data_IF_510276003790
#
_entry.id   IF_510276003790
#
_cell.length_a   1.000
_cell.length_b   1.000
_cell.length_c   1.000
_cell.angle_alpha   90.00
_cell.angle_beta   90.00
_cell.angle_gamma   90.00
#
_symmetry.space_group_name_H-M   'P 1'
#
loop_
_entity.id
_entity.type
_entity.pdbx_description
1 polymer ?
#
# COMPACT_ATOMS: atom_id res chain seq x y z
N UNK A 1 19.23 -5.07 -10.74
CA UNK A 1 20.14 -6.26 -10.70
C UNK A 1 21.38 -6.01 -9.53
N UNK A 2 22.29 -5.39 -9.41
CA UNK A 2 23.33 -4.99 -8.76
C UNK A 2 22.82 -4.99 -7.34
N UNK A 3 21.61 -4.03 -6.86
CA UNK A 3 21.18 -3.93 -5.37
C UNK A 3 20.75 -4.93 -5.00
N UNK A 4 20.24 -6.08 -5.53
CA UNK A 4 19.13 -7.16 -5.16
C UNK A 4 20.13 -7.97 -4.68
N UNK A 5 21.28 -8.32 -5.53
CA UNK A 5 22.54 -9.08 -6.11
C UNK A 5 23.14 -8.97 -4.70
N UNK A 6 23.42 -7.49 -4.45
CA UNK A 6 24.23 -7.44 -3.12
C UNK A 6 23.70 -7.79 -1.77
N UNK A 7 21.87 -8.06 -1.58
CA UNK A 7 21.52 -8.69 -0.73
C UNK A 7 21.35 -10.16 -0.78
N UNK A 8 22.22 -11.13 -1.84
CA UNK A 8 21.80 -12.20 -1.53
C UNK A 8 21.33 -12.97 -2.35
N UNK A 9 19.96 -12.23 -3.49
CA UNK A 9 19.02 -12.95 -4.23
C UNK A 9 20.01 -13.32 -5.14
N UNK A 10 19.77 -14.82 -5.34
CA UNK A 10 19.94 -15.47 -6.68
C UNK A 10 19.44 -15.19 -8.05
N UNK A 11 20.49 -15.87 -8.96
CA UNK A 11 19.30 -15.14 -10.41
C UNK A 11 18.34 -15.93 -10.90
N UNK A 12 17.87 -17.04 -10.37
CA UNK A 12 16.92 -18.30 -10.80
C UNK A 12 15.84 -18.06 -9.56
N UNK A 13 16.21 -17.02 -8.54
CA UNK A 13 14.96 -16.52 -7.44
C UNK A 13 13.57 -15.92 -8.17
N UNK A 14 12.52 -16.46 -7.97
CA UNK A 14 11.14 -15.36 -8.12
C UNK A 14 11.39 -14.69 -7.02
N UNK A 15 11.05 -13.28 -7.83
CA UNK A 15 10.34 -11.92 -7.50
C UNK A 15 8.98 -11.69 -7.26
N UNK A 16 8.64 -11.56 -5.82
CA UNK A 16 7.38 -10.89 -5.73
C UNK A 16 7.51 -9.80 -5.43
N UNK A 17 6.65 -8.61 -6.33
CA UNK A 17 6.56 -6.97 -5.71
C UNK A 17 5.28 -6.83 -5.55
N UNK A 18 5.13 -6.46 -3.68
CA UNK A 18 3.98 -6.34 -3.17
C UNK A 18 3.92 -5.00 -2.93
N UNK A 19 3.03 -3.92 -3.57
CA UNK A 19 3.31 -2.79 -3.57
C UNK A 19 2.05 -1.55 -3.75
N UNK A 20 2.06 -0.38 -4.01
CA UNK A 20 1.39 0.43 -4.61
C UNK A 20 1.17 0.43 -6.15
N UNK A 21 -0.21 0.81 -6.93
CA UNK A 21 0.15 1.10 -8.34
C UNK A 21 0.56 2.19 -8.82
N UNK A 22 1.59 3.21 -8.15
CA UNK A 22 1.81 4.68 -8.94
C UNK A 22 2.99 4.09 -9.76
N UNK A 23 2.78 4.79 -10.70
CA UNK A 23 3.62 4.61 -12.28
C UNK A 23 4.89 4.49 -11.92
N UNK A 24 5.33 5.59 -11.19
CA UNK A 24 6.87 5.33 -11.09
C UNK A 24 7.39 4.36 -10.20
N UNK A 25 6.63 3.85 -9.39
CA UNK A 25 7.04 2.89 -8.17
C UNK A 25 6.82 1.31 -9.29
N UNK A 26 5.99 1.40 -10.52
CA UNK A 26 6.43 0.17 -11.51
C UNK A 26 7.25 0.35 -12.39
N UNK A 27 7.31 1.17 -13.28
CA UNK A 27 8.90 1.62 -13.54
C UNK A 27 10.01 0.94 -12.67
N UNK A 28 10.18 1.58 -11.54
CA UNK A 28 11.56 1.22 -10.57
C UNK A 28 11.57 -0.01 -10.47
N UNK A 29 10.06 -1.09 -10.28
CA UNK A 29 10.25 -2.35 -9.53
C UNK A 29 10.78 -3.03 -11.33
N UNK A 30 10.30 -2.66 -12.44
CA UNK A 30 10.85 -3.39 -13.85
C UNK A 30 12.09 -3.32 -14.25
N UNK A 31 13.02 -1.85 -13.14
CA UNK A 31 14.41 -1.95 -13.55
C UNK A 31 15.32 -2.51 -12.91
N UNK A 32 14.47 -2.56 -11.74
CA UNK A 32 15.24 -3.98 -10.43
C UNK A 32 15.68 -5.29 -11.04
N UNK A 33 13.98 -5.96 -11.47
CA UNK A 33 14.16 -7.32 -12.16
C UNK A 33 13.26 -7.62 -12.97
N UNK A 34 12.93 -7.58 -14.13
CA UNK A 34 12.11 -7.82 -14.86
C UNK A 34 11.26 -8.37 -15.25
N UNK A 35 11.81 -9.83 -14.77
CA UNK A 35 10.81 -11.10 -14.83
C UNK A 35 9.98 -11.66 -13.17
N UNK A 36 10.05 -10.33 -12.61
CA UNK A 36 9.50 -10.17 -11.11
C UNK A 36 7.74 -10.02 -11.71
N UNK A 37 7.26 -10.60 -10.66
CA UNK A 37 5.47 -10.87 -10.47
C UNK A 37 5.32 -9.44 -9.63
N UNK A 38 4.21 -8.67 -10.45
CA UNK A 38 4.20 -7.83 -9.60
C UNK A 38 2.16 -7.52 -8.83
N UNK A 39 2.43 -7.51 -7.55
CA UNK A 39 1.14 -7.67 -7.00
C UNK A 39 0.67 -6.29 -6.31
N UNK A 40 -0.70 -6.26 -6.23
CA UNK A 40 -1.22 -4.59 -5.69
C UNK A 40 -1.33 -4.79 -4.82
N UNK A 41 -0.83 -3.84 -3.41
CA UNK A 41 -1.04 -3.91 -2.29
C UNK A 41 -2.76 -4.10 -1.90
N UNK A 42 -3.08 -4.86 -1.40
CA UNK A 42 -4.59 -4.68 -0.61
C UNK A 42 -4.91 -3.86 -0.15
N UNK A 43 -4.05 -3.60 0.62
CA UNK A 43 -4.15 -2.35 2.12
C UNK A 43 -4.91 -1.07 0.98
N UNK A 44 -3.63 -0.98 0.03
CA UNK A 44 -3.90 0.52 -0.91
C UNK A 44 -5.81 0.27 -1.61
N UNK A 45 -6.16 -0.69 -2.02
CA UNK A 45 -7.41 -1.17 -2.63
C UNK A 45 -8.45 -0.71 -1.78
N UNK A 46 -8.56 -1.33 -0.24
CA UNK A 46 -8.89 -1.04 0.54
C UNK A 46 -9.58 0.13 1.19
N UNK A 47 -8.41 0.65 1.71
CA UNK A 47 -8.30 2.08 2.12
C UNK A 47 -9.27 3.05 1.29
N UNK A 48 -9.18 3.36 -0.06
CA UNK A 48 -10.11 4.10 -1.11
C UNK A 48 -11.26 3.32 -1.39
N UNK A 49 -11.85 2.27 -0.80
CA UNK A 49 -13.24 1.75 -0.59
C UNK A 49 -13.44 2.17 0.51
N UNK A 50 -12.62 2.30 1.53
CA UNK A 50 -13.27 2.68 2.94
C UNK A 50 -13.56 3.86 3.07
N UNK A 51 -13.05 5.04 1.87
CA UNK A 51 -13.42 6.41 2.19
C UNK A 51 -14.49 6.09 1.42
N UNK A 52 -14.79 5.70 0.27
CA UNK A 52 -16.02 5.58 -0.58
C UNK A 52 -17.09 5.06 0.49
N UNK A 53 -17.05 4.39 1.41
CA UNK A 53 -18.18 3.29 1.81
C UNK A 53 -18.41 4.35 3.18
N UNK A 54 -17.78 5.87 3.35
CA UNK A 54 -17.93 6.74 4.04
C UNK A 54 -18.96 8.00 3.90
N UNK A 55 -18.30 7.93 2.12
CA UNK A 55 -19.28 8.91 1.48
C UNK A 55 -20.96 8.03 1.41
N UNK A 56 -20.29 6.98 0.95
CA UNK A 56 -21.88 6.50 0.73
C UNK A 56 -22.47 6.19 2.19
N UNK A 57 -22.11 5.99 3.07
CA UNK A 57 -22.79 6.22 4.55
C UNK A 57 -23.58 7.14 4.72
N UNK A 58 -22.68 8.81 4.27
CA UNK A 58 -23.33 9.99 5.17
C UNK A 58 -24.45 10.25 3.68
N UNK A 59 -24.33 9.60 2.35
CA UNK A 59 -25.21 9.56 1.87
C UNK A 59 -26.40 8.63 2.14
N UNK A 60 -26.22 7.73 2.34
CA UNK A 60 -27.59 6.84 3.48
C UNK A 60 -28.46 7.81 3.94
N UNK A 61 -27.67 8.56 4.59
CA UNK A 61 -28.50 9.55 5.63
C UNK A 61 -29.23 10.41 4.69
N UNK A 62 -28.92 11.29 3.63
CA UNK A 62 -29.61 11.55 2.89
C UNK A 62 -30.51 11.50 1.90
N UNK A 63 -30.20 10.56 1.14
CA UNK A 63 -31.12 9.93 0.62
C UNK A 63 -30.78 8.20 0.80
N UNK A 64 -31.85 7.24 1.36
CA UNK A 64 -31.44 5.75 1.69
C UNK A 64 -31.84 4.88 1.15
N UNK A 65 -32.56 5.14 -0.38
CA UNK A 65 -32.83 4.59 -1.26
C UNK A 65 -31.26 4.14 -2.07
N UNK A 66 -30.49 5.65 -2.96
CA UNK A 66 -29.42 5.76 -3.66
C UNK A 66 -28.19 5.41 -2.54
N UNK A 67 -28.15 5.64 -1.46
CA UNK A 67 -27.33 5.14 -0.39
C UNK A 67 -27.50 4.00 0.09
N UNK A 68 -28.62 3.04 0.29
CA UNK A 68 -28.34 1.46 0.48
C UNK A 68 -27.74 0.81 -1.14
N UNK A 69 -27.96 1.49 -2.43
CA UNK A 69 -27.53 0.42 -3.80
C UNK A 69 -26.14 0.78 -3.79
N UNK A 70 -25.86 2.01 -3.30
CA UNK A 70 -23.99 2.18 -3.59
C UNK A 70 -23.45 1.47 -2.43
N UNK A 71 -23.67 1.59 -1.08
CA UNK A 71 -23.36 0.51 -0.13
C UNK A 71 -23.07 -0.68 -0.95
N UNK A 72 -24.60 -1.37 -1.02
CA UNK A 72 -24.40 -2.90 -1.62
C UNK A 72 -23.25 -3.02 -2.58
N UNK A 73 -23.36 -1.55 -3.61
CA UNK A 73 -22.35 -2.22 -4.74
C UNK A 73 -20.49 -2.00 -4.26
N UNK A 74 -20.51 -1.08 -3.73
CA UNK A 74 -19.58 -1.10 -2.97
C UNK A 74 -18.44 -2.45 -1.99
N UNK A 75 -19.95 -2.95 -1.31
CA UNK A 75 -19.42 -4.63 -0.75
C UNK A 75 -19.08 -5.53 -2.26
N UNK A 76 -20.07 -5.26 -2.79
CA UNK A 76 -19.91 -6.17 -4.10
C UNK A 76 -18.28 -6.24 -4.76
N UNK A 77 -17.71 -4.93 -4.89
CA UNK A 77 -16.79 -4.48 -5.50
C UNK A 77 -15.94 -5.19 -4.59
N UNK A 78 -16.02 -4.64 -3.59
CA UNK A 78 -14.63 -5.48 -2.42
C UNK A 78 -14.72 -7.08 -2.70
N UNK A 79 -15.96 -7.28 -2.92
CA UNK A 79 -15.93 -9.24 -2.83
C UNK A 79 -14.85 -9.69 -4.43
N UNK A 80 -15.60 -8.69 -5.73
CA UNK A 80 -14.90 -9.24 -6.62
C UNK A 80 -13.80 -8.99 -6.74
N UNK A 81 -13.14 -7.84 -6.65
CA UNK A 81 -11.26 -7.42 -6.41
C UNK A 81 -10.96 -8.45 -6.02
N UNK A 82 -11.37 -8.74 -4.58
CA UNK A 82 -11.25 -9.59 -4.04
C UNK A 82 -10.50 -11.22 -4.46
N UNK A 83 -11.15 -11.54 -5.49
CA UNK A 83 -11.02 -12.74 -6.19
C UNK A 83 -10.80 -12.45 -7.64
N UNK A 84 -9.86 -11.23 -7.57
CA UNK A 84 -9.25 -10.76 -8.88
C UNK A 84 -10.18 -10.18 -10.28
N UNK A 85 -11.64 -10.48 -9.65
CA UNK A 85 -12.66 -9.95 -10.96
C UNK A 85 -12.87 -8.70 -11.00
N UNK A 86 -11.66 -8.10 -12.10
CA UNK A 86 -11.73 -6.72 -12.43
C UNK A 86 -12.65 -6.56 -13.45
N UNK A 87 -13.23 -7.27 -14.27
CA UNK A 87 -14.34 -6.40 -14.82
C UNK A 87 -15.89 -6.46 -14.42
N UNK A 88 -16.04 -7.32 -13.34
CA UNK A 88 -17.63 -7.20 -12.57
C UNK A 88 -16.75 -5.53 -11.31
N UNK A 89 -15.69 -5.83 -10.81
CA UNK A 89 -15.61 -4.54 -10.12
C UNK A 89 -16.05 -3.47 -10.89
N UNK A 90 -15.19 -2.92 -12.10
CA UNK A 90 -15.47 -2.06 -13.22
C UNK A 90 -16.77 -1.36 -13.43
N UNK A 91 -17.55 -3.20 -13.76
CA UNK A 91 -19.46 -2.32 -13.94
C UNK A 91 -19.82 -1.87 -13.10
N UNK A 92 -19.78 -2.63 -11.65
CA UNK A 92 -20.61 -2.42 -10.33
C UNK A 92 -19.59 -0.61 -10.10
N UNK A 93 -18.60 -0.42 -10.31
CA UNK A 93 -17.99 1.33 -10.30
C UNK A 93 -18.69 1.96 -10.72
N UNK A 94 -19.22 2.00 -12.21
CA UNK A 94 -20.12 2.69 -12.82
C UNK A 94 -21.19 2.63 -12.65
N UNK A 95 -22.07 1.25 -12.31
CA UNK A 95 -23.23 1.55 -11.96
C UNK A 95 -23.35 2.43 -10.48
N UNK A 96 -22.71 2.88 -9.55
CA UNK A 96 -21.95 3.61 -8.87
C UNK A 96 -22.46 4.82 -9.20
N UNK A 97 -21.52 5.12 -10.16
CA UNK A 97 -22.02 6.30 -10.33
C UNK A 97 -22.99 6.75 -11.23
N UNK A 98 -24.03 5.69 -12.13
CA UNK A 98 -24.92 6.04 -12.59
C UNK A 98 -26.13 6.14 -11.20
N UNK A 99 -26.10 5.69 -10.49
CA UNK A 99 -26.64 5.57 -9.00
C UNK A 99 -26.64 7.58 -8.07
N UNK A 100 -25.46 7.98 -8.63
CA UNK A 100 -24.91 9.35 -8.34
C UNK A 100 -24.99 10.52 -8.97
N UNK A 101 -25.29 10.48 -10.67
CA UNK A 101 -25.59 10.78 -11.47
C UNK A 101 -27.00 11.73 -11.53
N UNK A 102 -28.14 11.28 -10.14
CA UNK A 102 -29.30 11.60 -10.16
C UNK A 102 -29.14 13.08 -10.24
N UNK A 103 -30.00 14.19 -11.01
CA UNK A 103 -30.29 15.83 -10.33
C UNK A 103 -31.18 15.98 -9.32
N UNK A 104 -31.72 15.21 -8.71
CA UNK A 104 -32.79 15.12 -7.66
C UNK A 104 -31.95 14.92 -6.28
N UNK A 105 -30.76 14.08 -6.64
CA UNK A 105 -30.00 13.78 -5.12
C UNK A 105 -29.69 14.92 -4.55
N UNK A 106 -30.16 15.26 -3.61
CA UNK A 106 -29.50 16.26 -2.84
C UNK A 106 -28.27 15.50 -1.83
N UNK A 107 -27.14 15.68 -1.83
CA UNK A 107 -25.98 15.43 -1.16
C UNK A 107 -24.75 16.41 -0.58
N UNK A 108 -24.05 16.95 0.38
CA UNK A 108 -23.74 18.03 0.14
C UNK A 108 -22.18 17.09 -0.15
N UNK A 109 -21.73 16.21 -0.16
CA UNK A 109 -20.67 15.47 -0.76
C UNK A 109 -20.38 14.84 -2.07
N UNK A 110 -21.70 15.01 -2.12
CA UNK A 110 -22.23 14.28 -4.14
C UNK A 110 -20.91 14.30 -4.51
N UNK A 111 -20.27 15.78 -4.93
CA UNK A 111 -19.52 15.56 -6.24
C UNK A 111 -18.02 15.32 -5.80
N UNK A 112 -17.88 15.00 -4.08
CA UNK A 112 -16.42 14.38 -3.77
C UNK A 112 -17.30 12.80 -3.58
N UNK A 113 -18.09 12.26 -3.68
CA UNK A 113 -18.52 10.95 -3.65
C UNK A 113 -17.90 10.42 -5.32
N UNK A 114 -18.70 11.35 -6.19
CA UNK A 114 -18.46 10.82 -7.95
C UNK A 114 -16.93 11.61 -8.51
N UNK A 115 -16.05 11.87 -7.54
CA UNK A 115 -14.65 12.43 -7.89
C UNK A 115 -14.05 11.11 -7.17
N UNK A 116 -13.99 10.55 -5.57
CA UNK A 116 -13.72 9.58 -5.47
C UNK A 116 -14.04 7.75 -6.61
N UNK A 117 -15.46 7.52 -7.37
CA UNK A 117 -15.47 7.00 -7.48
C UNK A 117 -14.54 6.81 -9.02
N UNK A 118 -14.73 7.91 -9.56
CA UNK A 118 -13.55 8.35 -10.88
C UNK A 118 -12.13 7.88 -10.53
N UNK A 119 -11.56 8.20 -9.65
CA UNK A 119 -10.50 7.77 -9.06
C UNK A 119 -10.30 6.51 -8.57
N UNK A 120 -11.06 5.70 -7.97
CA UNK A 120 -11.20 4.10 -8.06
C UNK A 120 -11.40 3.61 -8.94
N UNK A 121 -12.01 3.90 -9.94
CA UNK A 121 -12.53 3.16 -11.49
C UNK A 121 -11.12 3.33 -12.17
N UNK A 122 -10.67 4.59 -12.16
CA UNK A 122 -9.05 4.70 -12.83
C UNK A 122 -7.98 3.81 -12.04
N UNK A 123 -7.74 4.37 -11.04
CA UNK A 123 -6.59 3.34 -10.32
C UNK A 123 -6.96 1.49 -10.47
N UNK A 124 -8.64 1.02 -10.36
CA UNK A 124 -8.42 -0.18 -10.99
C UNK A 124 -8.09 -0.53 -12.14
N UNK A 125 -8.54 0.04 -13.07
CA UNK A 125 -8.66 -0.13 -14.64
C UNK A 125 -6.98 -0.15 -14.84
N UNK A 126 -5.36 0.99 -14.30
CA UNK A 126 -4.51 0.92 -14.18
C UNK A 126 -4.00 -0.09 -13.82
N UNK A 127 -4.31 -0.42 -12.77
CA UNK A 127 -3.93 -1.82 -12.24
C UNK A 127 -4.01 -3.21 -12.61
N UNK A 128 -5.11 -3.20 -13.33
CA UNK A 128 -5.68 -4.46 -13.68
C UNK A 128 -4.97 -5.99 -13.84
N UNK A 129 -3.67 -5.38 -14.30
CA UNK A 129 -3.09 -6.79 -14.13
C UNK A 129 -1.87 -7.20 -13.10
N UNK A 130 -1.91 -5.89 -12.25
CA UNK A 130 -1.61 -6.45 -11.17
C UNK A 130 -2.43 -6.75 -9.47
N UNK A 131 -3.86 -7.21 -10.16
CA UNK A 131 -4.86 -7.82 -9.13
C UNK A 131 -4.72 -8.92 -9.48
N UNK A 132 -4.06 -9.97 -8.75
CA UNK A 132 -4.55 -11.06 -8.45
C UNK A 132 -5.50 -11.50 -7.97
N UNK A 133 -5.89 -12.91 -7.64
CA UNK A 133 -7.22 -13.71 -6.29
C UNK A 133 -6.41 -13.61 -4.99
N UNK A 134 -6.52 -12.21 -4.30
CA UNK A 134 -6.37 -12.39 -2.90
C UNK A 134 -6.66 -13.57 -2.29
N UNK A 135 -7.79 -14.26 -2.52
CA UNK A 135 -8.27 -15.26 -1.91
C UNK A 135 -7.60 -16.50 -1.66
N UNK A 136 -7.26 -16.61 -3.21
CA UNK A 136 -6.10 -17.90 -3.25
C UNK A 136 -4.91 -17.87 -2.52
N UNK A 137 -4.04 -16.14 -2.74
CA UNK A 137 -3.31 -15.96 -1.93
C UNK A 137 -3.11 -16.37 -0.75
N UNK A 138 -4.03 -15.80 -0.08
CA UNK A 138 -4.58 -15.78 1.45
C UNK A 138 -4.42 -17.23 2.11
N UNK A 139 -4.93 -18.25 1.12
CA UNK A 139 -5.42 -19.11 1.34
C UNK A 139 -3.97 -20.15 1.06
N UNK A 140 -2.71 -20.00 0.53
CA UNK A 140 -1.40 -20.54 0.63
C UNK A 140 -0.51 -19.80 1.04
N UNK A 141 -0.75 -18.27 2.13
CA UNK A 141 -0.07 -18.64 2.65
C UNK A 141 0.76 -17.06 2.70
N UNK A 142 0.65 -16.92 1.77
CA UNK A 142 0.89 -15.18 0.65
C UNK A 142 0.51 -13.89 0.84
N UNK A 143 1.47 -13.55 1.38
CA UNK A 143 1.19 -11.99 1.50
C UNK A 143 0.53 -11.33 0.66
N UNK A 144 -0.90 -10.89 0.98
CA UNK A 144 -1.70 -9.67 0.01
C UNK A 144 -1.32 -8.53 0.82
N UNK A 145 -0.54 -8.25 1.69
CA UNK A 145 -1.36 -6.81 2.22
C UNK A 145 0.14 -6.54 3.28
N UNK A 146 0.52 -4.89 2.81
CA UNK A 146 1.88 -4.44 4.02
C UNK A 146 0.63 -3.30 5.11
N UNK A 147 -0.53 -3.79 5.15
CA UNK A 147 -1.10 -2.56 6.04
C UNK A 147 -0.35 -3.00 7.54
N UNK A 148 0.62 -3.71 7.85
CA UNK A 148 0.78 -3.66 9.28
C UNK A 148 2.27 -2.69 8.69
N UNK A 149 3.04 -3.08 7.93
CA UNK A 149 4.07 -2.00 7.48
C UNK A 149 3.59 -0.69 7.91
N UNK A 150 2.55 -0.34 7.12
CA UNK A 150 1.80 1.27 6.34
C UNK A 150 0.98 1.57 8.22
N UNK A 151 0.29 1.31 9.13
CA UNK A 151 0.11 1.13 10.27
C UNK A 151 1.25 1.26 11.01
N UNK A 152 3.03 1.15 10.90
CA UNK A 152 3.99 1.44 11.59
C UNK A 152 4.45 2.63 11.45
N UNK A 153 4.86 2.85 10.07
CA UNK A 153 4.98 4.30 9.32
C UNK A 153 4.21 5.19 9.29
N UNK A 154 2.64 4.82 9.61
CA UNK A 154 1.89 5.98 10.16
C UNK A 154 2.02 6.37 11.63
N UNK A 155 2.24 5.07 12.25
CA UNK A 155 2.40 6.00 13.83
C UNK A 155 3.58 6.98 14.05
N UNK A 156 4.82 6.12 13.41
CA UNK A 156 6.18 7.19 13.31
C UNK A 156 5.95 8.67 12.91
N UNK A 157 5.56 8.55 11.48
CA UNK A 157 4.87 9.82 11.39
C UNK A 157 3.99 10.64 12.44
N UNK A 158 3.01 10.31 13.20
CA UNK A 158 2.36 10.66 13.60
C UNK A 158 2.94 11.07 14.71
N UNK A 159 3.58 10.33 15.16
CA UNK A 159 4.68 10.75 16.61
C UNK A 159 5.70 11.64 16.48
N UNK A 160 6.25 12.17 15.39
CA UNK A 160 7.36 12.71 14.99
C UNK A 160 6.92 14.00 14.48
N UNK A 161 5.68 14.17 13.88
CA UNK A 161 5.37 15.18 12.57
C UNK A 161 3.95 15.74 12.97
N UNK A 162 3.13 15.14 12.90
CA UNK A 162 1.83 15.48 13.44
C UNK A 162 1.83 16.24 15.05
N UNK A 163 1.52 15.51 15.93
CA UNK A 163 1.37 15.72 17.01
C UNK A 163 1.76 16.84 17.63
N UNK A 164 2.05 17.35 18.37
CA UNK A 164 2.32 18.84 19.07
C UNK A 164 3.67 18.82 19.82
N UNK A 165 4.67 17.23 19.26
CA UNK A 165 6.15 16.87 19.60
C UNK A 165 7.56 17.77 18.84
N UNK A 166 8.22 18.31 19.66
CA UNK A 166 8.75 19.83 19.02
C UNK A 166 9.94 18.91 18.31
N UNK A 167 9.91 17.53 17.88
CA UNK A 167 10.82 16.82 16.86
C UNK A 167 10.59 16.69 15.68
N UNK A 168 10.33 17.71 14.57
CA UNK A 168 10.05 17.16 13.53
C UNK A 168 11.55 17.41 12.60
N UNK A 169 11.63 16.14 11.75
CA UNK A 169 12.69 15.67 11.10
C UNK A 169 13.12 16.19 9.87
N UNK A 170 14.16 16.45 9.26
CA UNK A 170 14.36 17.35 8.22
C UNK A 170 14.42 15.92 7.49
N UNK A 171 13.96 16.06 6.02
CA UNK A 171 14.33 15.03 4.94
C UNK A 171 15.66 14.50 5.60
N UNK A 172 17.07 15.10 5.29
CA UNK A 172 17.83 14.34 5.37
C UNK A 172 17.94 13.85 6.81
N UNK A 173 17.43 14.29 7.79
CA UNK A 173 17.55 13.90 9.05
C UNK A 173 16.97 12.54 9.35
N UNK A 174 15.55 12.15 8.47
CA UNK A 174 14.97 11.30 8.77
C UNK A 174 15.15 9.81 7.69
N UNK A 175 15.95 10.52 6.40
CA UNK A 175 17.21 9.40 5.69
C UNK A 175 18.29 8.83 6.47
N UNK A 176 18.83 9.70 7.44
CA UNK A 176 20.28 9.01 7.76
C UNK A 176 19.52 8.45 8.89
N UNK A 177 18.50 8.51 9.89
CA UNK A 177 17.87 7.78 10.54
C UNK A 177 17.35 6.39 10.27
N UNK A 178 16.69 6.24 9.19
CA UNK A 178 16.27 5.14 8.66
C UNK A 178 17.37 4.21 7.83
N UNK A 179 18.64 4.99 7.49
CA UNK A 179 20.10 4.22 7.48
C UNK A 179 20.81 3.46 8.74
N UNK A 180 20.52 4.23 9.58
CA UNK A 180 20.98 4.02 11.14
C UNK A 180 20.43 2.71 11.34
N UNK A 181 19.31 2.71 11.35
CA UNK A 181 17.97 2.03 12.08
C UNK A 181 18.09 0.85 11.15
N UNK A 182 18.24 0.64 9.92
CA UNK A 182 18.13 -0.50 9.10
C UNK A 182 19.79 -1.15 9.25
N UNK A 183 20.84 -0.53 9.21
CA UNK A 183 22.61 -1.27 10.32
C UNK A 183 22.21 -1.69 11.44
N UNK A 184 21.37 -1.50 12.25
CA UNK A 184 21.19 -2.04 14.01
C UNK A 184 20.35 -3.15 13.63
N UNK A 185 19.37 -3.42 13.11
CA UNK A 185 18.29 -4.25 12.53
C UNK A 185 19.10 -5.71 11.60
N UNK A 186 20.13 -4.87 11.03
CA UNK A 186 20.76 -5.79 10.28
C UNK A 186 22.15 -6.33 10.72
N UNK A 187 22.35 -5.69 12.24
CA UNK A 187 23.79 -6.13 13.05
C UNK A 187 24.82 -5.61 12.06
N UNK A 188 24.84 -4.60 11.48
CA UNK A 188 26.13 -3.89 10.14
C UNK A 188 26.38 -2.57 10.73
N UNK A 189 25.99 -2.25 11.89
CA UNK A 189 26.15 -0.76 12.12
C UNK A 189 27.52 -0.86 12.94
N UNK A 190 27.85 -1.51 13.40
CA UNK A 190 29.20 -1.86 14.49
C UNK A 190 30.73 -1.82 12.99
N UNK A 191 30.08 -2.92 12.03
CA UNK A 191 31.23 -3.07 11.15
C UNK A 191 31.24 -1.88 9.91
N UNK A 192 30.08 -0.14 9.78
CA UNK A 192 30.27 0.75 8.91
C UNK A 192 31.10 1.54 10.36
N UNK A 193 30.53 1.48 11.94
CA UNK A 193 31.68 2.29 12.31
C UNK A 193 33.28 1.83 12.03
N UNK A 194 33.83 0.59 12.17
CA UNK A 194 34.58 0.22 11.77
C UNK A 194 35.54 0.60 10.54
N UNK A 195 34.95 0.76 9.69
CA UNK A 195 34.67 0.70 8.49
C UNK A 195 35.16 2.28 7.91
N UNK A 196 34.31 3.53 8.85
CA UNK A 196 34.99 4.98 9.12
C UNK A 196 35.87 5.26 9.65
N UNK A 197 35.81 4.36 10.61
CA UNK A 197 36.83 4.86 11.88
C UNK A 197 37.79 3.54 12.30
N UNK A 198 38.88 3.34 11.31
CA UNK A 198 39.69 2.32 11.82
C UNK A 198 40.19 1.50 13.35
N UNK A 199 40.45 2.89 14.02
CA UNK A 199 40.43 2.61 15.46
C UNK A 199 39.76 2.28 16.38
N UNK A 200 38.15 2.34 15.45
CA UNK A 200 37.23 1.69 16.69
C UNK A 200 37.21 0.38 17.31
N UNK A 201 37.80 0.26 18.62
CA UNK A 201 37.79 -1.00 19.07
C UNK A 201 36.17 -1.59 19.43
N UNK A 202 36.02 -2.84 18.79
CA UNK A 202 34.59 -3.91 18.88
C UNK A 202 34.88 -4.41 20.28
N UNK A 203 33.98 -3.96 21.32
CA UNK A 203 34.03 -4.73 22.60
C UNK A 203 33.41 -6.39 21.70
N UNK A 204 33.96 -7.38 22.13
CA UNK A 204 33.61 -8.57 21.18
C UNK A 204 32.65 -9.68 22.00
N UNK A 205 31.49 -8.61 21.30
CA UNK A 205 30.44 -9.81 22.06
C UNK A 205 29.52 -9.76 20.44
N UNK A 206 30.27 -11.13 19.12
CA UNK A 206 30.07 -11.28 18.31
C UNK A 206 28.43 -11.92 18.99
N UNK A 207 27.39 -12.01 17.48
CA UNK A 207 26.30 -12.71 17.67
C UNK A 207 25.66 -14.03 18.22
N UNK A 208 25.43 -14.44 19.13
CA UNK A 208 24.71 -15.62 19.90
C UNK A 208 23.91 -16.25 18.14
N UNK A 209 24.51 -17.37 17.46
CA UNK A 209 23.78 -17.65 16.09
C UNK A 209 22.64 -18.18 16.57
N UNK A 210 21.48 -18.28 16.61
CA UNK A 210 20.16 -18.68 16.50
C UNK A 210 20.07 -19.63 15.52
N UNK A 211 20.17 -20.99 16.44
CA UNK A 211 19.62 -22.29 15.72
C UNK A 211 18.37 -22.56 14.99
#
# INVERSE_FOLDING_TARGET
MTHLSAQGMQANQQIFFLSDGADNLRDLQFGMYPESTHVLDWFHITMRLKVLMQYARGLLVSDPEAGSKVLALLESIKRYLWHGNVVAALEHIDNCVMYCDDPELSYPSLKSLQKHLDEMYTYIRNNKMMIPNYGEMRRYGEPVSTAFVESTINEVIARRMAKKQQMQWSRKGAHYLLQTRTAVLNNELQDKFVCWYPGFQSDGKGPAMAA
#
